data_IF_253027960082
#
_entry.id   IF_253027960082
#
_cell.length_a   1.000
_cell.length_b   1.000
_cell.length_c   1.000
_cell.angle_alpha   90.00
_cell.angle_beta   90.00
_cell.angle_gamma   90.00
#
_symmetry.space_group_name_H-M   'P 1'
#
loop_
_entity.id
_entity.type
_entity.pdbx_description
1 polymer ?
#
# COMPACT_ATOMS: atom_id res chain seq x y z
N UNK A 1 -10.74 21.21 -0.15
CA UNK A 1 -9.18 20.24 -0.68
C UNK A 1 -8.94 19.07 -0.27
N UNK A 2 -10.35 18.02 -1.01
CA UNK A 2 -10.34 16.75 -0.61
C UNK A 2 -8.99 15.56 -0.02
N UNK A 3 -9.47 15.72 1.10
CA UNK A 3 -8.75 14.61 1.86
C UNK A 3 -8.23 13.26 1.96
N UNK A 4 -9.49 13.20 1.13
CA UNK A 4 -9.98 12.09 0.43
C UNK A 4 -9.03 11.54 -0.39
N UNK A 5 -8.73 12.05 -1.27
CA UNK A 5 -7.28 12.81 -2.95
C UNK A 5 -5.98 12.30 -2.22
N UNK A 6 -5.92 13.10 -1.24
CA UNK A 6 -4.79 13.03 -0.48
C UNK A 6 -4.94 11.60 0.27
N UNK A 7 -5.53 11.06 0.73
CA UNK A 7 -5.31 9.73 1.32
C UNK A 7 -4.91 8.60 -0.03
N UNK A 8 -5.91 8.72 -1.34
CA UNK A 8 -5.26 8.26 -2.47
C UNK A 8 -4.27 8.06 -3.10
N UNK A 9 -3.70 9.46 -3.24
CA UNK A 9 -2.37 9.19 -3.45
C UNK A 9 -1.23 9.18 -2.42
N UNK A 10 -2.21 8.82 -1.30
CA UNK A 10 -0.89 8.05 -0.38
C UNK A 10 -0.46 7.23 -0.51
N UNK A 11 -1.75 6.13 -0.52
CA UNK A 11 -1.74 4.87 -0.90
C UNK A 11 -1.14 4.33 -1.94
N UNK A 12 -1.36 5.18 -2.68
CA UNK A 12 -0.72 4.88 -4.55
C UNK A 12 0.81 4.67 -3.88
N UNK A 13 1.42 6.06 -3.61
CA UNK A 13 2.89 6.05 -2.99
C UNK A 13 3.31 4.85 -2.60
N UNK A 14 2.48 4.49 -1.06
CA UNK A 14 2.66 3.26 -0.15
C UNK A 14 2.65 1.89 -1.02
N UNK A 15 2.29 1.79 -1.79
CA UNK A 15 2.21 0.67 -2.81
C UNK A 15 3.21 0.34 -4.06
N UNK A 16 3.73 1.87 -4.27
CA UNK A 16 4.75 1.96 -5.32
C UNK A 16 6.48 1.59 -4.38
N UNK A 17 5.78 2.07 -2.94
CA UNK A 17 7.16 1.34 -2.15
C UNK A 17 7.00 0.31 -1.65
N UNK A 18 6.02 -0.24 -1.06
CA UNK A 18 6.09 -1.70 -1.43
C UNK A 18 6.62 -2.64 -2.45
N UNK A 19 6.53 -2.14 -3.91
CA UNK A 19 6.93 -2.83 -4.77
C UNK A 19 8.17 -2.69 -4.62
N UNK A 20 9.25 -1.72 -4.77
CA UNK A 20 10.14 -1.55 -4.04
C UNK A 20 10.77 -2.05 -2.96
N UNK A 21 10.60 -2.21 -1.59
CA UNK A 21 10.62 -2.95 -0.91
C UNK A 21 10.93 -4.84 -1.21
N UNK A 22 9.34 -5.17 -1.79
CA UNK A 22 9.61 -6.66 -2.52
C UNK A 22 10.89 -6.83 -3.44
N UNK A 23 11.09 -5.85 -4.24
CA UNK A 23 12.25 -6.16 -5.16
C UNK A 23 13.62 -6.58 -4.26
N UNK A 24 13.67 -5.40 -3.39
CA UNK A 24 14.92 -4.70 -2.52
C UNK A 24 14.70 -6.46 -1.35
N UNK A 25 14.13 -6.84 -1.18
CA UNK A 25 13.81 -8.09 -0.11
C UNK A 25 13.89 -9.08 -0.99
N UNK A 26 13.76 -9.46 -2.02
CA UNK A 26 13.78 -10.67 -3.18
C UNK A 26 15.63 -10.55 -3.63
N UNK A 27 16.36 -9.30 -3.27
CA UNK A 27 17.85 -9.37 -4.07
C UNK A 27 18.46 -9.66 -2.70
N UNK A 28 18.28 -9.24 -1.40
CA UNK A 28 18.53 -9.28 -0.34
C UNK A 28 18.16 -11.28 0.30
N UNK A 29 17.58 -11.57 0.15
CA UNK A 29 16.72 -13.06 -0.15
C UNK A 29 16.17 -12.91 1.31
N UNK A 30 15.85 -11.88 1.96
CA UNK A 30 15.52 -11.72 3.17
C UNK A 30 14.02 -12.13 3.42
N UNK A 31 13.27 -12.99 3.72
CA UNK A 31 12.21 -13.30 3.47
C UNK A 31 11.05 -12.62 4.61
N UNK A 32 11.75 -11.63 5.59
CA UNK A 32 11.13 -10.65 6.53
C UNK A 32 10.85 -9.75 5.46
N UNK A 33 11.34 -9.39 5.17
CA UNK A 33 11.93 -7.63 4.54
C UNK A 33 10.05 -7.90 3.32
N UNK A 34 9.93 -9.27 2.90
CA UNK A 34 8.76 -9.71 1.47
C UNK A 34 7.72 -9.88 2.42
N UNK A 35 7.67 -9.92 3.48
CA UNK A 35 6.46 -10.97 4.39
C UNK A 35 6.60 -9.36 4.79
N UNK A 36 7.07 -8.74 5.42
CA UNK A 36 6.31 -7.27 5.94
C UNK A 36 5.77 -6.57 4.60
N UNK A 37 6.46 -6.63 3.73
CA UNK A 37 6.12 -6.11 2.63
C UNK A 37 4.52 -6.37 2.26
N UNK A 38 4.21 -7.87 2.53
CA UNK A 38 3.13 -8.14 1.97
C UNK A 38 1.89 -7.88 2.69
N UNK A 39 2.32 -7.51 4.02
CA UNK A 39 1.20 -7.30 5.11
C UNK A 39 1.02 -5.63 5.09
N UNK A 40 1.91 -4.63 4.55
CA UNK A 40 1.89 -3.45 4.11
C UNK A 40 0.83 -3.13 3.06
N UNK A 41 1.38 -3.76 2.00
CA UNK A 41 0.23 -3.86 0.79
C UNK A 41 -1.52 -4.11 1.03
N UNK A 42 -1.24 -5.42 1.75
CA UNK A 42 -2.48 -5.80 2.61
C UNK A 42 -3.59 -4.66 3.30
N UNK A 43 -2.63 -3.81 4.22
CA UNK A 43 -2.93 -3.22 4.83
C UNK A 43 -4.06 -1.54 4.04
N UNK A 44 -2.91 -1.45 2.90
CA UNK A 44 -3.34 -0.55 2.38
C UNK A 44 -4.63 -0.70 1.35
N UNK A 45 -4.65 -1.71 1.07
CA UNK A 45 -5.75 -2.36 0.25
C UNK A 45 -7.13 -2.20 1.43
N UNK A 46 -7.08 -2.87 2.33
CA UNK A 46 -7.83 -2.66 3.23
C UNK A 46 -8.65 -1.55 3.65
N UNK A 47 -7.55 -0.58 3.93
CA UNK A 47 -7.51 0.96 4.05
C UNK A 47 -7.92 1.65 2.70
N UNK A 48 -7.82 1.49 1.40
CA UNK A 48 -8.39 1.57 0.19
C UNK A 48 -10.31 1.22 0.19
N UNK A 49 -10.20 -0.09 0.98
CA UNK A 49 -11.92 -0.37 0.41
C UNK A 49 -12.65 0.78 0.74
N UNK A 50 -12.55 0.98 2.45
CA UNK A 50 -13.75 2.03 2.80
C UNK A 50 -13.81 3.23 1.97
N UNK A 51 -12.83 3.73 1.83
CA UNK A 51 -12.07 5.17 1.14
C UNK A 51 -13.21 5.05 -0.36
N UNK A 52 -12.67 4.03 -0.95
CA UNK A 52 -13.36 3.43 -2.27
C UNK A 52 -15.35 3.48 -2.32
N UNK A 53 -15.26 2.65 -1.26
CA UNK A 53 -16.99 2.38 -1.01
C UNK A 53 -17.46 4.04 -0.89
N UNK A 54 -17.26 4.63 -0.17
CA UNK A 54 -17.66 6.37 0.08
C UNK A 54 -17.74 7.26 -0.32
N UNK A 55 -17.68 6.75 -1.88
CA UNK A 55 -17.87 7.66 -3.18
C UNK A 55 -19.34 7.20 -3.51
N UNK A 56 -20.28 5.90 -3.21
CA UNK A 56 -21.44 5.69 -3.91
C UNK A 56 -22.46 6.15 -3.23
N UNK A 57 -22.20 6.86 -1.97
CA UNK A 57 -23.49 6.83 -1.12
C UNK A 57 -22.98 9.02 -1.49
#
# INVERSE_FOLDING_TARGET
MDERRYQIMGLLGFIGAGIVFIASGINFGDSLTILGSVIWVLSCIVWMIPLLKSQKD
#
